data_IF_813864034597
#
_entry.id   IF_813864034597
#
_cell.length_a   1.000
_cell.length_b   1.000
_cell.length_c   1.000
_cell.angle_alpha   90.00
_cell.angle_beta   90.00
_cell.angle_gamma   90.00
#
_symmetry.space_group_name_H-M   'P 1'
#
loop_
_entity.id
_entity.type
_entity.pdbx_description
1 polymer ?
#
# COMPACT_ATOMS: atom_id res chain seq x y z
N UNK A 1 12.15 -31.00 20.30
CA UNK A 1 12.64 -31.65 18.93
C UNK A 1 12.95 -30.60 18.40
N UNK A 2 14.37 -31.13 17.71
CA UNK A 2 14.90 -29.56 16.80
C UNK A 2 14.18 -29.73 15.24
N UNK A 3 14.02 -28.36 14.90
CA UNK A 3 13.96 -28.15 13.46
C UNK A 3 14.85 -28.55 12.48
N UNK A 4 14.31 -29.30 11.50
CA UNK A 4 14.94 -29.20 10.45
C UNK A 4 14.66 -28.83 9.26
N UNK A 5 15.20 -28.30 8.23
CA UNK A 5 15.00 -27.97 6.44
C UNK A 5 14.00 -29.26 5.91
N UNK A 6 13.00 -29.59 5.69
CA UNK A 6 11.99 -30.49 4.62
C UNK A 6 10.93 -31.03 6.10
N UNK A 7 10.82 -30.89 6.88
CA UNK A 7 9.71 -31.11 7.91
C UNK A 7 8.73 -30.30 7.47
N UNK A 8 7.50 -30.91 7.87
CA UNK A 8 6.01 -30.11 7.61
C UNK A 8 6.01 -29.30 9.16
N UNK A 9 6.27 -27.89 9.14
CA UNK A 9 5.41 -26.80 10.48
C UNK A 9 3.97 -26.39 9.66
N UNK A 10 2.98 -26.86 10.61
CA UNK A 10 2.43 -26.30 11.10
C UNK A 10 1.93 -25.13 12.48
N UNK A 11 2.01 -24.22 12.49
CA UNK A 11 2.01 -23.51 13.85
C UNK A 11 0.80 -22.47 13.45
N UNK A 12 0.57 -21.47 14.87
CA UNK A 12 -0.65 -20.95 14.99
C UNK A 12 -0.19 -20.28 16.32
N UNK A 13 -0.13 -19.22 16.46
CA UNK A 13 -0.30 -18.25 17.30
C UNK A 13 -0.64 -16.49 16.77
N UNK A 14 -0.22 -15.76 17.76
CA UNK A 14 -0.33 -14.21 18.06
C UNK A 14 1.08 -13.82 18.16
N UNK A 15 1.26 -12.42 16.94
CA UNK A 15 2.48 -12.75 16.59
C UNK A 15 2.53 -10.64 16.00
N UNK A 16 3.74 -10.43 15.58
CA UNK A 16 3.93 -9.13 14.97
C UNK A 16 3.94 -9.21 13.33
N UNK A 17 3.20 -8.67 12.51
CA UNK A 17 3.75 -8.94 10.85
C UNK A 17 5.03 -8.20 10.66
N UNK A 18 5.61 -8.10 9.63
CA UNK A 18 6.79 -7.77 9.53
C UNK A 18 6.79 -6.83 8.68
N UNK A 19 7.44 -5.40 8.35
CA UNK A 19 7.49 -4.26 7.32
C UNK A 19 8.25 -4.51 6.41
N UNK A 20 8.02 -4.47 4.99
CA UNK A 20 8.91 -4.78 4.23
C UNK A 20 10.18 -3.47 4.46
N UNK A 21 11.49 -3.68 4.46
CA UNK A 21 12.68 -2.81 4.64
C UNK A 21 12.58 -1.78 3.58
N UNK A 22 12.45 -2.20 2.29
CA UNK A 22 12.31 -0.99 1.51
C UNK A 22 11.26 -1.59 0.27
N UNK A 23 10.23 -0.72 0.13
CA UNK A 23 9.92 -0.35 -1.84
C UNK A 23 10.25 0.74 -2.32
N UNK A 24 10.85 0.63 -3.01
CA UNK A 24 11.61 1.48 -3.58
C UNK A 24 10.87 2.01 -4.73
N UNK A 25 9.82 3.05 -4.29
CA UNK A 25 8.78 4.01 -5.49
C UNK A 25 9.54 5.05 -5.53
N UNK A 26 9.67 5.67 -6.75
CA UNK A 26 9.60 7.43 -6.58
C UNK A 26 8.80 7.91 -6.44
N UNK A 27 7.82 7.55 -5.36
CA UNK A 27 6.75 8.32 -4.69
C UNK A 27 6.54 8.65 -3.21
N UNK A 28 6.79 9.82 -2.65
CA UNK A 28 6.64 9.95 -1.18
C UNK A 28 5.38 9.34 -0.40
N UNK A 29 5.87 8.59 -0.05
CA UNK A 29 4.70 7.26 1.39
C UNK A 29 5.08 8.44 2.30
N UNK A 30 3.77 8.40 3.10
CA UNK A 30 3.53 8.47 4.74
C UNK A 30 3.70 7.55 5.34
N UNK A 31 3.11 6.51 5.00
CA UNK A 31 3.56 4.69 5.10
C UNK A 31 2.92 3.65 4.02
N UNK A 32 3.24 2.47 3.98
CA UNK A 32 2.97 1.09 3.40
C UNK A 32 2.17 0.37 4.25
N UNK A 33 1.25 -0.12 3.44
CA UNK A 33 0.33 -1.07 3.33
C UNK A 33 1.09 -2.04 4.13
N UNK A 34 1.13 -3.05 5.72
CA UNK A 34 2.03 -3.70 5.92
C UNK A 34 1.93 -5.14 5.40
N UNK A 35 3.02 -5.72 5.43
CA UNK A 35 3.17 -7.33 4.27
C UNK A 35 3.25 -8.24 5.51
N UNK A 36 1.84 -8.78 5.73
CA UNK A 36 1.50 -10.46 6.68
C UNK A 36 2.81 -11.62 5.90
N UNK A 37 3.49 -11.53 5.01
CA UNK A 37 3.87 -12.79 4.56
C UNK A 37 5.46 -12.72 5.25
N UNK A 38 5.60 -11.77 5.98
CA UNK A 38 6.46 -12.33 7.34
C UNK A 38 5.88 -12.32 8.44
N UNK A 39 5.99 -13.32 9.83
CA UNK A 39 5.37 -12.60 11.00
C UNK A 39 6.51 -13.29 12.24
N UNK A 40 6.33 -11.77 13.10
CA UNK A 40 7.18 -12.09 14.23
C UNK A 40 6.55 -12.98 15.46
N UNK A 41 7.42 -13.75 15.80
CA UNK A 41 6.34 -14.59 16.84
C UNK A 41 7.77 -14.79 18.13
N UNK A 42 7.51 -14.08 19.50
CA UNK A 42 8.42 -14.11 20.68
C UNK A 42 7.27 -13.94 21.43
N UNK A 43 7.88 -13.92 22.81
CA UNK A 43 6.95 -13.46 24.36
C UNK A 43 7.97 -11.99 24.73
N UNK A 44 8.27 -11.31 23.77
CA UNK A 44 8.92 -10.18 24.07
C UNK A 44 7.14 -8.77 24.01
N UNK A 45 7.84 -7.77 25.05
CA UNK A 45 6.84 -6.86 24.96
C UNK A 45 6.68 -6.10 23.55
N UNK A 46 5.26 -6.17 23.59
CA UNK A 46 4.84 -5.83 21.71
C UNK A 46 5.43 -3.92 21.84
N UNK A 47 5.35 -3.94 20.91
CA UNK A 47 5.87 -2.17 20.46
C UNK A 47 4.47 -1.40 20.82
N UNK A 48 4.55 -0.51 21.43
CA UNK A 48 3.29 0.87 21.91
C UNK A 48 2.59 0.87 20.26
N UNK A 49 1.37 0.83 20.60
CA UNK A 49 0.87 1.69 19.43
C UNK A 49 1.31 3.22 19.62
N UNK A 50 1.35 3.85 17.94
CA UNK A 50 2.11 4.99 17.89
C UNK A 50 1.13 6.47 18.56
N UNK A 51 2.68 6.77 19.29
CA UNK A 51 1.74 8.48 19.72
C UNK A 51 2.40 9.16 19.36
N UNK A 52 2.33 10.90 19.91
CA UNK A 52 2.95 11.69 18.96
C UNK A 52 2.78 13.17 19.27
N UNK A 53 3.42 13.81 21.06
CA UNK A 53 2.34 14.89 20.95
C UNK A 53 2.51 16.22 20.03
N UNK A 54 3.20 16.11 18.84
CA UNK A 54 3.13 16.95 17.81
C UNK A 54 2.16 16.81 16.71
N UNK A 55 1.43 15.26 16.90
CA UNK A 55 0.27 15.12 16.29
C UNK A 55 -0.71 15.28 16.96
N UNK A 56 -0.42 15.70 18.06
CA UNK A 56 -1.54 16.08 19.11
C UNK A 56 -2.00 17.73 19.15
N UNK A 57 -0.55 18.42 19.13
CA UNK A 57 -0.69 19.45 19.31
C UNK A 57 -0.82 19.91 17.81
N UNK A 58 -1.03 19.48 16.48
CA UNK A 58 -0.99 19.35 14.84
C UNK A 58 -2.57 19.97 15.33
N UNK A 59 -3.41 18.49 15.84
CA UNK A 59 -4.83 18.22 15.66
C UNK A 59 -5.36 18.61 16.39
N UNK A 60 -4.91 19.49 17.44
CA UNK A 60 -5.51 20.78 18.61
C UNK A 60 -5.87 22.19 17.51
N UNK A 61 -4.72 22.54 17.21
CA UNK A 61 -4.83 23.71 16.10
C UNK A 61 -5.76 23.55 15.35
N UNK A 62 -5.94 22.54 14.37
CA UNK A 62 -6.89 22.07 13.07
C UNK A 62 -8.03 22.36 14.06
N UNK A 63 -8.20 21.67 14.92
CA UNK A 63 -10.02 21.56 15.50
C UNK A 63 -10.09 22.95 15.86
N UNK A 64 -8.82 23.59 16.95
CA UNK A 64 -9.49 25.07 16.89
C UNK A 64 -9.81 25.78 15.86
N UNK A 65 -9.07 25.44 15.09
CA UNK A 65 -9.18 26.40 13.56
C UNK A 65 -10.86 26.16 12.90
N UNK A 66 -10.77 25.08 12.74
CA UNK A 66 -12.24 24.61 11.81
C UNK A 66 -13.44 25.49 13.01
N UNK A 67 -13.60 24.95 14.25
CA UNK A 67 -14.44 25.46 15.65
C UNK A 67 -14.55 26.72 15.79
N UNK A 68 -13.41 27.96 15.37
CA UNK A 68 -13.75 28.96 15.21
C UNK A 68 -13.95 29.76 13.91
N UNK A 69 -13.62 28.98 13.30
CA UNK A 69 -14.23 29.70 11.15
C UNK A 69 -15.34 28.79 10.77
N UNK A 70 -15.66 27.91 11.32
CA UNK A 70 -17.07 27.34 10.87
C UNK A 70 -17.80 26.64 12.37
N UNK A 71 -18.41 27.28 13.21
CA UNK A 71 -19.53 27.57 14.23
C UNK A 71 -20.12 26.98 14.00
N UNK A 72 -20.43 25.70 14.83
CA UNK A 72 -22.19 24.64 14.00
C UNK A 72 -23.08 26.04 14.94
N UNK A 73 -24.07 25.87 14.04
CA UNK A 73 -24.83 27.11 14.18
C UNK A 73 -25.57 27.34 15.46
N UNK A 74 -25.69 26.70 16.63
CA UNK A 74 -26.57 26.51 17.79
C UNK A 74 -26.08 26.48 18.96
N UNK A 75 -25.24 26.58 19.43
CA UNK A 75 -24.43 26.47 21.20
C UNK A 75 -23.15 27.17 21.36
N UNK A 76 -23.25 28.64 21.14
CA UNK A 76 -22.48 29.43 21.92
C UNK A 76 -23.15 30.51 22.73
N UNK A 77 -23.32 30.04 23.90
CA UNK A 77 -24.69 30.99 24.72
C UNK A 77 -23.71 32.37 25.07
N UNK A 78 -22.25 32.36 24.45
CA UNK A 78 -22.08 33.74 24.64
C UNK A 78 -22.52 35.56 24.09
N UNK A 79 -22.28 34.61 22.49
CA UNK A 79 -23.01 35.33 21.66
C UNK A 79 -24.15 36.08 21.78
N UNK A 80 -24.52 37.16 21.43
CA UNK A 80 -25.35 38.22 21.57
C UNK A 80 -26.47 37.34 20.44
N UNK A 81 -27.52 36.73 20.77
CA UNK A 81 -28.53 36.84 19.18
C UNK A 81 -28.41 37.84 17.94
N UNK A 82 -28.72 39.19 18.12
CA UNK A 82 -28.08 40.10 17.68
C UNK A 82 -26.92 40.05 16.55
N UNK A 83 -25.52 40.10 17.37
CA UNK A 83 -24.67 40.30 16.79
C UNK A 83 -24.10 38.76 15.95
N UNK A 84 -25.29 37.80 16.23
CA UNK A 84 -25.04 36.26 15.74
C UNK A 84 -25.74 36.42 14.45
N UNK A 85 -26.72 36.96 14.41
CA UNK A 85 -27.91 37.57 13.07
C UNK A 85 -26.93 38.43 12.18
N UNK A 86 -26.28 39.54 13.05
CA UNK A 86 -25.51 40.59 11.91
C UNK A 86 -24.37 40.04 11.17
N UNK A 87 -23.41 38.85 12.05
CA UNK A 87 -22.71 38.89 11.14
C UNK A 87 -22.87 37.46 10.19
N UNK A 88 -23.77 36.46 10.51
CA UNK A 88 -23.97 35.57 9.25
C UNK A 88 -24.80 36.27 8.13
N UNK A 89 -25.51 37.62 8.15
CA UNK A 89 -26.32 38.43 7.43
C UNK A 89 -25.11 39.05 6.91
N UNK A 90 -24.27 39.32 7.18
CA UNK A 90 -22.68 40.11 6.48
C UNK A 90 -21.65 39.48 6.00
N UNK A 91 -22.05 38.22 5.97
CA UNK A 91 -21.46 36.31 5.89
C UNK A 91 -19.62 36.80 6.11
N UNK A 92 -19.58 38.08 7.19
CA UNK A 92 -18.41 37.70 8.04
C UNK A 92 -18.03 36.66 9.07
N UNK A 93 -16.96 36.23 8.89
CA UNK A 93 -16.90 35.33 10.49
C UNK A 93 -16.08 35.34 11.42
N UNK A 94 -16.27 35.36 12.70
CA UNK A 94 -15.68 35.77 14.18
C UNK A 94 -14.87 35.11 14.30
N UNK A 95 -13.71 35.16 14.77
CA UNK A 95 -12.58 34.58 15.44
C UNK A 95 -12.75 35.16 17.10
N UNK A 96 -13.56 34.59 17.76
CA UNK A 96 -13.96 34.43 19.48
C UNK A 96 -12.79 34.46 19.80
N UNK A 97 -11.69 33.68 20.17
CA UNK A 97 -10.01 33.01 20.96
C UNK A 97 -9.72 33.51 20.33
N UNK A 98 -8.65 34.28 19.38
CA UNK A 98 -8.02 34.74 18.86
C UNK A 98 -6.50 34.63 19.70
N UNK A 99 -6.63 34.25 20.87
CA UNK A 99 -5.27 34.00 21.83
C UNK A 99 -4.98 32.37 21.56
N UNK A 100 -6.29 31.93 21.71
CA UNK A 100 -5.89 30.13 21.84
C UNK A 100 -5.43 30.08 20.12
N UNK A 101 -5.85 30.15 18.99
CA UNK A 101 -5.11 30.20 17.90
C UNK A 101 -3.76 30.31 18.08
N UNK A 102 -3.30 31.47 18.64
CA UNK A 102 -1.91 32.39 18.32
C UNK A 102 -0.67 31.20 19.83
N UNK A 103 -1.56 30.81 20.42
CA UNK A 103 -0.73 29.93 21.34
C UNK A 103 -0.57 28.50 20.91
N UNK A 104 -1.83 27.59 20.93
CA UNK A 104 -1.91 26.70 19.57
C UNK A 104 -0.97 26.52 18.56
N UNK A 105 -0.73 28.01 17.97
CA UNK A 105 0.23 27.96 16.93
C UNK A 105 1.63 28.23 17.10
N UNK A 106 2.17 29.01 18.52
CA UNK A 106 3.28 28.34 18.84
C UNK A 106 3.15 27.02 19.03
N UNK A 107 2.79 26.29 20.29
CA UNK A 107 3.05 24.69 20.34
C UNK A 107 3.11 23.84 19.65
N UNK A 108 3.39 24.01 18.58
CA UNK A 108 3.48 23.35 17.37
C UNK A 108 4.32 23.99 16.43
N UNK A 109 4.36 25.50 16.01
CA UNK A 109 5.06 26.21 15.63
C UNK A 109 6.87 26.24 16.03
N UNK A 110 7.00 26.24 17.18
CA UNK A 110 8.13 26.36 17.97
C UNK A 110 9.44 27.02 17.86
N UNK A 111 9.82 26.74 16.27
CA UNK A 111 10.92 26.78 15.57
C UNK A 111 10.80 28.05 15.03
N UNK A 112 12.23 28.96 14.92
CA UNK A 112 11.94 29.77 14.22
C UNK A 112 11.42 30.18 12.70
N UNK A 113 11.99 28.82 12.60
CA UNK A 113 11.39 29.23 11.23
C UNK A 113 10.30 27.94 10.52
N UNK A 114 9.63 27.28 11.45
CA UNK A 114 8.55 26.75 11.49
C UNK A 114 7.35 27.89 11.13
N UNK A 115 6.16 27.87 9.90
CA UNK A 115 5.24 28.05 9.90
C UNK A 115 5.04 29.78 9.70
N UNK A 116 5.95 30.10 9.20
CA UNK A 116 6.41 31.60 8.75
C UNK A 116 5.80 32.03 8.10
N UNK A 117 4.36 31.41 6.84
CA UNK A 117 3.51 31.90 6.50
C UNK A 117 2.13 32.09 7.55
N UNK A 118 1.89 31.13 7.92
CA UNK A 118 0.96 31.48 8.92
C UNK A 118 1.49 32.40 10.53
N UNK A 119 2.54 32.40 10.85
CA UNK A 119 3.01 33.10 11.46
C UNK A 119 2.92 34.46 11.35
N UNK A 120 3.24 34.96 10.09
CA UNK A 120 3.25 36.63 9.31
C UNK A 120 1.78 36.74 9.65
N UNK A 121 0.50 35.44 8.85
CA UNK A 121 -1.29 36.02 8.70
C UNK A 121 -1.32 36.30 10.06
N UNK A 122 -1.21 35.30 11.19
CA UNK A 122 -1.73 36.18 13.02
C UNK A 122 -1.03 37.12 13.12
N UNK A 123 0.24 37.81 12.94
CA UNK A 123 0.65 39.11 13.29
C UNK A 123 0.03 39.68 12.86
N UNK A 124 -0.50 39.79 10.85
CA UNK A 124 -1.19 41.01 10.54
C UNK A 124 -2.82 40.94 11.62
N UNK A 125 -2.96 39.88 11.49
CA UNK A 125 -4.74 39.96 12.28
C UNK A 125 -4.86 40.30 13.47
N UNK A 126 -3.21 40.29 13.91
CA UNK A 126 -3.49 40.57 15.56
C UNK A 126 -2.94 42.25 15.98
N UNK A 127 -2.49 42.40 14.32
CA UNK A 127 -1.90 43.87 14.53
C UNK A 127 -0.29 44.19 15.65
N UNK A 128 0.07 43.06 15.04
CA UNK A 128 1.36 43.25 15.80
C UNK A 128 2.71 43.36 15.03
N UNK A 129 3.90 43.43 16.03
CA UNK A 129 5.12 44.66 14.98
C UNK A 129 5.70 43.10 14.80
N UNK A 130 5.93 41.81 15.30
CA UNK A 130 6.43 40.78 15.28
C UNK A 130 5.89 39.78 15.87
N UNK A 131 6.00 38.39 16.05
CA UNK A 131 5.57 37.26 16.27
C UNK A 131 5.33 37.38 18.08
N UNK A 132 6.69 37.46 18.46
CA UNK A 132 7.18 37.42 19.78
C UNK A 132 6.55 38.43 20.61
N UNK A 133 6.24 39.61 20.20
CA UNK A 133 5.41 40.44 20.61
C UNK A 133 3.52 40.46 20.76
N UNK A 134 3.48 39.17 19.67
CA UNK A 134 1.88 38.84 19.36
C UNK A 134 1.49 37.78 20.47
N UNK A 135 2.57 36.70 21.16
CA UNK A 135 2.76 35.93 21.59
C UNK A 135 2.67 36.53 23.35
N UNK A 136 3.72 37.26 23.69
CA UNK A 136 3.34 38.10 25.04
C UNK A 136 2.19 38.41 25.23
N UNK A 137 1.43 39.26 23.95
CA UNK A 137 -0.26 39.16 24.28
C UNK A 137 -0.91 38.56 24.76
N UNK A 138 -0.86 37.31 23.64
CA UNK A 138 -1.79 36.11 23.48
C UNK A 138 -1.48 35.77 25.15
N UNK A 139 0.15 35.54 25.87
CA UNK A 139 -0.03 34.65 26.92
C UNK A 139 -0.49 35.40 28.06
N UNK A 140 -0.44 37.11 28.21
CA UNK A 140 -0.42 37.96 29.04
C UNK A 140 -2.04 38.10 29.29
N UNK A 141 -3.32 37.46 28.85
CA UNK A 141 -4.25 37.44 28.33
C UNK A 141 -5.11 38.88 27.58
N UNK A 142 -4.32 39.77 27.44
CA UNK A 142 -4.26 40.96 26.55
C UNK A 142 -4.98 40.89 25.07
N UNK A 143 -4.90 39.76 24.49
CA UNK A 143 -5.84 38.95 23.63
C UNK A 143 -7.05 38.45 23.74
N UNK A 144 -7.18 38.51 25.32
CA UNK A 144 -9.10 37.67 26.06
C UNK A 144 -10.01 38.66 25.28
N UNK A 145 -10.95 38.38 24.88
CA UNK A 145 -12.14 39.20 24.09
C UNK A 145 -11.89 39.75 23.02
N UNK A 146 -10.84 39.79 22.25
CA UNK A 146 -10.60 40.57 21.25
C UNK A 146 -11.18 39.44 20.16
N UNK A 147 -12.17 40.05 19.53
CA UNK A 147 -12.81 39.37 18.54
C UNK A 147 -12.61 39.60 17.22
N UNK A 148 -11.74 38.95 16.70
CA UNK A 148 -11.32 39.30 14.55
C UNK A 148 -12.30 38.71 14.20
N UNK A 149 -12.70 40.08 12.90
CA UNK A 149 -13.82 39.90 12.00
C UNK A 149 -12.99 39.49 10.51
N UNK A 150 -13.33 38.21 10.31
CA UNK A 150 -12.62 37.69 9.01
C UNK A 150 -13.35 38.36 8.04
N UNK A 151 -13.27 38.42 6.47
CA UNK A 151 -13.89 38.21 5.02
C UNK A 151 -13.79 36.92 4.73
N UNK A 152 -14.45 36.06 4.31
CA UNK A 152 -15.13 34.63 3.86
C UNK A 152 -13.23 33.88 3.27
N UNK A 153 -13.05 34.81 2.57
CA UNK A 153 -11.89 34.92 1.55
C UNK A 153 -10.73 34.60 2.72
N UNK A 154 -10.47 35.73 3.58
CA UNK A 154 -9.61 35.61 4.61
C UNK A 154 -9.42 34.42 5.43
N UNK A 155 -10.53 34.15 5.93
CA UNK A 155 -10.86 33.08 6.53
C UNK A 155 -10.53 31.55 5.54
N UNK A 156 -10.77 31.50 4.46
CA UNK A 156 -10.54 30.13 3.64
C UNK A 156 -8.90 29.92 3.50
N UNK A 157 -8.11 31.54 3.59
CA UNK A 157 -6.60 31.39 3.41
C UNK A 157 -5.75 31.12 4.71
N UNK A 158 -6.46 31.53 6.26
CA UNK A 158 -6.16 31.39 6.98
C UNK A 158 -6.45 29.98 7.19
N UNK A 159 -7.60 28.96 6.98
CA UNK A 159 -7.54 27.60 7.25
C UNK A 159 -6.50 26.22 6.39
N UNK A 160 -6.51 27.37 5.20
CA UNK A 160 -5.45 26.77 4.25
C UNK A 160 -3.89 27.02 4.42
N UNK A 161 -3.86 27.97 5.47
CA UNK A 161 -2.33 28.29 5.78
C UNK A 161 -1.66 27.08 6.97
N UNK A 162 -3.01 26.78 7.58
CA UNK A 162 -3.06 26.23 9.03
C UNK A 162 -2.73 24.65 8.55
N UNK A 163 -4.34 24.10 7.36
CA UNK A 163 -3.75 22.78 7.02
C UNK A 163 -2.68 22.56 6.54
N UNK A 164 -2.05 23.69 5.80
CA UNK A 164 -0.60 23.54 5.00
C UNK A 164 0.81 23.45 6.01
N UNK A 165 0.34 23.93 6.90
CA UNK A 165 1.15 23.94 7.99
C UNK A 165 1.27 22.47 9.23
N UNK A 166 0.22 21.86 9.66
CA UNK A 166 -0.41 21.21 9.89
C UNK A 166 0.27 19.42 9.15
N UNK A 167 -0.31 19.66 8.31
CA UNK A 167 -0.31 18.71 6.81
C UNK A 167 1.46 18.32 7.16
N UNK A 168 2.52 18.94 7.14
CA UNK A 168 4.02 18.88 7.03
C UNK A 168 4.20 17.97 8.37
N UNK A 169 3.78 18.49 9.52
CA UNK A 169 3.97 17.99 10.41
C UNK A 169 3.33 15.99 10.48
N UNK A 170 2.43 15.94 10.14
CA UNK A 170 1.30 14.88 10.19
C UNK A 170 2.11 13.73 8.95
N UNK A 171 2.71 14.47 8.07
CA UNK A 171 3.52 13.34 7.64
C UNK A 171 4.61 13.08 7.72
N UNK A 172 5.76 13.85 8.65
CA UNK A 172 6.61 13.53 8.72
C UNK A 172 6.63 12.82 10.04
N UNK A 173 5.54 12.94 11.03
CA UNK A 173 5.69 12.16 12.08
C UNK A 173 4.89 10.71 12.14
N UNK A 174 4.14 11.03 10.88
CA UNK A 174 3.50 9.26 10.50
C UNK A 174 4.84 8.51 9.68
N UNK A 175 5.27 9.37 9.08
CA UNK A 175 6.70 8.59 8.39
C UNK A 175 8.00 8.09 9.86
N UNK A 176 8.11 8.69 10.51
CA UNK A 176 8.43 8.30 12.10
C UNK A 176 8.12 7.61 12.50
N UNK A 177 7.02 7.55 12.45
CA UNK A 177 6.44 6.27 13.24
C UNK A 177 6.12 4.95 12.83
N UNK A 178 6.05 4.97 11.23
CA UNK A 178 5.68 3.91 10.55
C UNK A 178 7.29 2.88 10.78
N UNK A 179 8.08 3.93 10.50
CA UNK A 179 9.38 3.85 10.40
C UNK A 179 10.26 2.99 12.24
N UNK A 180 9.50 3.21 13.35
CA UNK A 180 9.92 2.81 14.11
C UNK A 180 8.82 1.69 14.44
N UNK A 181 8.24 1.82 13.57
CA UNK A 181 7.40 -0.15 13.73
C UNK A 181 8.13 -1.39 13.20
N UNK A 182 9.10 -0.65 12.21
CA UNK A 182 10.00 -1.86 11.37
C UNK A 182 10.93 -2.16 12.43
N UNK A 183 11.38 -1.33 13.65
CA UNK A 183 11.90 -2.01 15.04
C UNK A 183 11.98 -3.28 15.11
N UNK A 184 11.88 -4.90 15.02
CA UNK A 184 11.43 -6.27 15.93
C UNK A 184 12.13 -6.06 16.88
N UNK A 185 11.17 -6.78 18.44
CA UNK A 185 12.11 -7.07 19.37
C UNK A 185 13.06 -8.11 18.97
N UNK A 186 14.38 -8.08 19.54
CA UNK A 186 15.41 -9.09 19.75
C UNK A 186 14.60 -10.85 20.14
N UNK A 187 14.69 -11.84 19.19
CA UNK A 187 14.89 -12.90 19.68
C UNK A 187 13.72 -13.77 19.12
N UNK A 188 13.46 -15.06 19.47
CA UNK A 188 12.15 -15.76 18.65
C UNK A 188 12.32 -16.10 17.28
N UNK A 189 11.03 -15.88 16.89
CA UNK A 189 11.21 -16.49 15.19
C UNK A 189 10.73 -15.28 14.53
N UNK A 190 11.31 -15.19 13.14
CA UNK A 190 10.37 -14.91 11.97
C UNK A 190 10.14 -16.13 10.88
N UNK A 191 9.16 -16.13 10.72
CA UNK A 191 8.30 -17.13 9.88
C UNK A 191 7.91 -16.52 8.62
N UNK A 192 8.33 -16.83 7.06
CA UNK A 192 8.40 -16.10 6.39
C UNK A 192 7.67 -17.09 4.98
N UNK A 193 6.93 -16.83 4.78
CA UNK A 193 6.53 -17.68 2.74
C UNK A 193 7.16 -16.88 2.14
N UNK A 194 8.15 -17.69 1.69
CA UNK A 194 8.80 -17.80 0.22
C UNK A 194 7.90 -17.24 -1.07
N UNK A 195 6.74 -17.71 -1.24
CA UNK A 195 5.78 -17.59 -2.17
C UNK A 195 5.04 -15.94 -2.33
N UNK A 196 5.36 -15.27 -0.49
CA UNK A 196 5.01 -13.66 -0.27
C UNK A 196 3.26 -13.96 -0.41
N UNK A 197 3.18 -15.22 0.21
CA UNK A 197 1.52 -15.37 0.74
C UNK A 197 1.32 -14.73 2.27
N UNK A 198 0.21 -14.04 2.12
CA UNK A 198 -0.40 -13.32 3.43
C UNK A 198 -0.29 -14.56 4.57
N UNK A 199 -0.11 -14.71 5.60
CA UNK A 199 0.17 -15.51 6.49
C UNK A 199 -1.40 -14.92 7.55
N UNK A 200 -1.61 -13.51 7.58
CA UNK A 200 -2.89 -12.66 8.10
C UNK A 200 -3.24 -12.73 7.20
N UNK A 201 -5.29 -13.09 7.63
CA UNK A 201 -6.43 -12.47 6.99
C UNK A 201 -6.74 -11.08 7.87
N UNK A 202 -6.26 -10.31 6.72
CA UNK A 202 -6.91 -9.01 7.22
C UNK A 202 -8.18 -8.12 5.92
N UNK A 203 -8.76 -7.56 6.89
CA UNK A 203 -9.63 -7.26 6.30
C UNK A 203 -9.07 -5.67 5.33
N UNK A 204 -9.68 -5.49 3.96
CA UNK A 204 -8.92 -4.86 2.90
C UNK A 204 -9.64 -3.59 3.61
N UNK A 205 -8.67 -2.58 3.47
CA UNK A 205 -9.49 -1.11 3.54
C UNK A 205 -10.45 -0.87 2.55
N UNK A 206 -11.21 0.07 2.86
CA UNK A 206 -12.19 -0.04 1.93
C UNK A 206 -11.90 1.80 1.20
N UNK A 207 -10.99 2.14 1.69
CA UNK A 207 -10.71 3.26 1.03
C UNK A 207 -9.18 3.19 0.66
N UNK A 208 -8.69 3.94 -0.33
CA UNK A 208 -7.12 3.43 -0.70
C UNK A 208 -6.23 4.21 0.56
N UNK A 209 -4.92 4.16 0.77
CA UNK A 209 -4.08 5.05 2.14
C UNK A 209 -3.90 5.96 1.21
N UNK A 210 -4.12 6.08 -0.65
CA UNK A 210 -3.84 7.69 -0.51
C UNK A 210 -5.17 8.53 -0.82
N UNK A 211 -6.15 8.34 -0.34
CA UNK A 211 -7.37 9.26 -0.54
C UNK A 211 -7.89 9.79 0.57
N UNK A 212 -6.60 9.19 1.92
CA UNK A 212 -6.99 9.86 3.17
C UNK A 212 -6.41 11.08 2.99
N UNK A 213 -7.02 12.05 4.10
CA UNK A 213 -6.49 12.82 4.71
C UNK A 213 -5.13 13.01 5.64
N UNK A 214 -4.10 14.22 6.08
CA UNK A 214 -3.01 13.72 6.72
C UNK A 214 -2.87 13.14 8.49
N UNK A 215 -4.95 13.58 8.56
CA UNK A 215 -5.20 13.47 10.36
C UNK A 215 -5.60 11.76 10.07
N UNK A 216 -6.09 11.69 8.67
CA UNK A 216 -7.27 10.61 9.16
C UNK A 216 -5.84 9.64 8.56
N UNK A 217 -4.45 9.55 7.70
CA UNK A 217 -3.84 8.72 7.56
C UNK A 217 -2.76 8.60 8.63
N UNK A 218 -3.06 9.76 9.77
CA UNK A 218 -2.28 9.29 11.19
C UNK A 218 -3.21 8.01 11.95
N UNK A 219 -4.27 8.56 11.85
CA UNK A 219 -5.61 7.87 12.89
C UNK A 219 -5.38 6.03 11.86
N UNK A 220 -5.14 5.95 10.46
CA UNK A 220 -5.22 5.04 9.93
C UNK A 220 -4.28 4.00 9.99
N UNK A 221 -2.89 4.53 10.48
CA UNK A 221 -1.87 4.02 11.10
C UNK A 221 -1.69 3.45 12.50
N UNK A 222 -2.50 3.96 13.53
CA UNK A 222 -3.01 3.56 14.46
C UNK A 222 -3.59 2.50 14.55
N UNK A 223 -4.74 2.69 13.76
CA UNK A 223 -6.21 1.40 13.26
C UNK A 223 -5.07 -0.07 13.24
N UNK A 224 -4.36 0.16 12.35
CA UNK A 224 -3.75 -0.76 11.48
C UNK A 224 -2.43 -1.12 12.57
N UNK A 225 -1.93 -0.79 12.94
CA UNK A 225 -0.72 -0.75 13.81
C UNK A 225 -0.94 -1.54 15.25
N UNK A 226 -2.35 -1.53 15.83
CA UNK A 226 -3.12 -1.63 16.68
C UNK A 226 -3.51 -3.37 16.09
N UNK A 227 -3.98 -3.39 15.06
CA UNK A 227 -4.35 -5.07 14.56
C UNK A 227 -2.77 -5.95 13.92
N UNK A 228 -1.70 -5.11 13.60
CA UNK A 228 -0.44 -5.96 13.33
C UNK A 228 0.45 -6.27 14.35
N UNK A 229 0.37 -5.43 15.14
CA UNK A 229 1.30 -5.63 16.74
C UNK A 229 1.24 -7.09 17.12
N UNK A 230 -0.28 -7.84 17.34
CA UNK A 230 -1.50 -8.53 17.93
C UNK A 230 -2.11 -9.25 17.09
N UNK A 231 -1.37 -10.01 15.93
CA UNK A 231 -2.81 -10.56 14.96
C UNK A 231 -2.64 -11.83 15.15
N UNK A 232 -3.47 -12.85 15.41
CA UNK A 232 -3.48 -14.05 14.77
C UNK A 232 -3.09 -14.38 13.64
N UNK A 233 -2.17 -15.35 13.85
CA UNK A 233 -1.85 -15.97 12.23
C UNK A 233 -1.26 -17.09 12.76
N UNK A 234 -1.48 -18.04 11.23
CA UNK A 234 -1.75 -19.80 11.07
C UNK A 234 -0.97 -19.68 9.17
N UNK A 235 0.39 -20.16 10.11
CA UNK A 235 1.47 -20.82 9.17
C UNK A 235 1.72 -21.97 8.78
N UNK A 236 1.84 -22.58 8.30
CA UNK A 236 1.67 -23.95 7.35
C UNK A 236 2.56 -24.32 6.31
N UNK A 237 3.35 -25.14 6.12
CA UNK A 237 4.17 -25.47 5.02
C UNK A 237 5.40 -26.44 5.24
N UNK A 238 6.53 -26.68 4.43
CA UNK A 238 7.53 -27.13 4.38
C UNK A 238 8.79 -26.65 4.55
N UNK A 239 9.62 -26.33 5.68
CA UNK A 239 10.71 -25.74 5.73
C UNK A 239 11.86 -25.73 4.81
N UNK A 240 12.41 -24.09 4.40
CA UNK A 240 13.02 -24.66 3.17
C UNK A 240 14.51 -24.01 3.63
N UNK A 241 14.42 -23.09 4.45
CA UNK A 241 15.44 -22.91 5.16
C UNK A 241 14.97 -22.28 6.73
N UNK A 242 16.45 -22.35 7.05
CA UNK A 242 16.20 -22.08 8.52
C UNK A 242 17.90 -21.11 9.18
N UNK A 243 17.53 -19.90 9.62
CA UNK A 243 19.07 -18.89 9.83
C UNK A 243 19.10 -18.26 11.14
N UNK A 244 19.75 -17.85 11.97
CA UNK A 244 19.63 -17.44 12.92
C UNK A 244 20.43 -15.66 12.53
N UNK A 245 19.80 -14.69 12.77
CA UNK A 245 20.75 -13.20 12.68
C UNK A 245 21.23 -13.02 13.85
N UNK A 246 21.86 -11.98 13.93
CA UNK A 246 22.59 -11.65 14.70
C UNK A 246 21.96 -10.98 15.90
N UNK A 247 20.68 -10.66 16.12
CA UNK A 247 19.63 -10.06 17.32
C UNK A 247 18.55 -11.90 17.95
N UNK A 248 19.43 -13.02 17.45
CA UNK A 248 18.95 -14.05 17.94
C UNK A 248 17.88 -14.55 17.62
N UNK A 249 17.26 -13.84 16.52
CA UNK A 249 15.99 -14.40 15.95
C UNK A 249 15.89 -15.53 14.60
N UNK A 250 15.61 -16.63 14.87
CA UNK A 250 15.76 -17.78 13.68
C UNK A 250 14.50 -17.39 12.87
N UNK A 251 15.09 -17.08 11.55
CA UNK A 251 14.15 -16.90 10.45
C UNK A 251 13.76 -19.02 9.93
N UNK A 252 12.71 -18.65 9.60
CA UNK A 252 12.15 -19.79 9.23
C UNK A 252 11.57 -19.59 7.89
N UNK A 253 11.81 -20.33 7.25
CA UNK A 253 10.88 -20.12 5.49
C UNK A 253 10.35 -21.06 4.87
N UNK A 254 8.86 -20.91 5.13
CA UNK A 254 8.00 -21.61 4.73
C UNK A 254 7.96 -21.86 2.89
N UNK A 255 7.78 -22.56 2.63
CA UNK A 255 7.07 -22.96 1.37
C UNK A 255 5.68 -23.84 1.36
N UNK A 256 4.88 -23.04 0.87
CA UNK A 256 3.30 -23.67 1.36
C UNK A 256 3.21 -25.01 -0.12
N UNK A 257 2.86 -25.82 1.04
CA UNK A 257 2.28 -27.35 0.70
C UNK A 257 0.81 -27.36 -0.03
N UNK A 258 1.14 -28.28 -1.37
CA UNK A 258 0.47 -28.09 -2.48
C UNK A 258 -1.26 -28.62 -1.79
N UNK A 259 -2.04 -27.52 -2.20
CA UNK A 259 -3.37 -27.47 -1.28
C UNK A 259 -4.07 -28.62 -1.98
N UNK A 260 -5.10 -29.59 -1.66
CA UNK A 260 -5.32 -31.04 -1.78
C UNK A 260 -5.84 -30.90 -2.89
N UNK A 261 -6.86 -29.49 -3.35
CA UNK A 261 -7.42 -29.59 -4.97
C UNK A 261 -6.06 -28.77 -6.10
N UNK A 262 -5.20 -28.49 -6.09
CA UNK A 262 -3.99 -28.53 -7.02
C UNK A 262 -3.46 -29.67 -6.86
N UNK A 263 -3.32 -30.38 -5.95
CA UNK A 263 -2.52 -31.56 -6.18
C UNK A 263 -3.85 -32.55 -7.14
N UNK A 264 -4.95 -32.44 -6.95
CA UNK A 264 -6.23 -33.18 -8.33
C UNK A 264 -6.05 -32.31 -9.41
N UNK A 265 -5.77 -31.21 -9.59
CA UNK A 265 -5.51 -30.62 -11.26
C UNK A 265 -4.20 -30.53 -11.39
N UNK A 266 -3.25 -31.37 -11.04
CA UNK A 266 -1.63 -31.57 -11.59
C UNK A 266 -2.19 -33.30 -11.93
N UNK A 267 -2.74 -33.89 -11.16
CA UNK A 267 -2.93 -35.37 -11.60
C UNK A 267 -4.20 -35.37 -13.26
N UNK A 268 -4.75 -34.25 -13.02
CA UNK A 268 -5.87 -34.16 -14.21
C UNK A 268 -4.79 -33.60 -15.38
N UNK A 269 -3.61 -32.53 -15.38
CA UNK A 269 -3.26 -32.34 -16.41
C UNK A 269 -2.48 -33.09 -16.51
N UNK A 270 -1.74 -33.83 -16.06
CA UNK A 270 -0.89 -35.31 -16.09
C UNK A 270 -1.70 -36.29 -17.40
N UNK A 271 -3.01 -36.60 -16.84
CA UNK A 271 -3.66 -37.53 -17.34
C UNK A 271 -3.70 -36.85 -18.42
N UNK A 272 -4.44 -35.53 -19.02
CA UNK A 272 -4.89 -34.77 -20.19
C UNK A 272 -3.46 -35.29 -20.72
N UNK A 273 -2.51 -34.67 -20.50
CA UNK A 273 -1.08 -34.52 -21.39
C UNK A 273 -1.03 -35.95 -21.85
N UNK A 274 -0.64 -36.82 -21.29
CA UNK A 274 -0.69 -38.32 -21.65
C UNK A 274 -1.77 -38.86 -22.50
N UNK A 275 -2.95 -38.68 -22.55
CA UNK A 275 -4.07 -38.71 -23.90
C UNK A 275 -3.65 -37.84 -24.75
N UNK A 276 -3.12 -36.54 -24.80
CA UNK A 276 -2.74 -36.10 -25.80
C UNK A 276 -1.49 -36.24 -26.78
N UNK A 277 -0.60 -36.81 -25.79
CA UNK A 277 0.70 -37.30 -26.32
C UNK A 277 0.36 -38.96 -27.55
N UNK A 278 -1.05 -39.74 -26.90
CA UNK A 278 -0.96 -40.62 -27.11
C UNK A 278 -1.49 -40.57 -28.85
N UNK A 279 -2.94 -39.69 -28.94
CA UNK A 279 -3.34 -39.37 -30.24
C UNK A 279 -2.44 -38.66 -31.14
N UNK A 280 -1.31 -38.11 -30.17
CA UNK A 280 -0.51 -37.23 -31.15
C UNK A 280 0.55 -38.01 -31.37
N UNK A 281 1.07 -39.19 -30.95
CA UNK A 281 1.76 -40.32 -31.33
C UNK A 281 0.81 -41.31 -32.30
N UNK A 282 -0.46 -41.49 -32.62
CA UNK A 282 -1.60 -42.60 -33.02
C UNK A 282 -1.43 -41.69 -34.38
N UNK A 283 -1.74 -40.48 -34.23
CA UNK A 283 -2.44 -39.39 -35.69
C UNK A 283 -1.11 -39.62 -36.32
N UNK A 284 0.01 -39.40 -36.07
CA UNK A 284 1.53 -39.42 -35.97
C UNK A 284 1.81 -40.13 -37.22
N UNK A 285 1.57 -41.80 -36.86
CA UNK A 285 1.50 -42.48 -37.13
C UNK A 285 0.98 -42.97 -38.35
N UNK A 286 -0.50 -43.05 -38.10
CA UNK A 286 -1.63 -42.83 -39.48
C UNK A 286 -0.75 -42.09 -40.84
N UNK A 287 -0.42 -40.75 -40.37
CA UNK A 287 -0.37 -39.93 -41.54
C UNK A 287 1.03 -40.19 -42.24
N UNK A 288 2.10 -40.53 -41.38
CA UNK A 288 3.53 -41.67 -41.96
C UNK A 288 2.75 -42.68 -42.76
N UNK A 289 1.79 -43.12 -42.31
CA UNK A 289 1.18 -44.53 -43.09
C UNK A 289 0.81 -44.10 -44.17
N UNK A 290 0.12 -43.11 -43.93
CA UNK A 290 -0.80 -42.79 -45.16
C UNK A 290 -0.09 -41.75 -46.43
N UNK A 291 1.43 -41.39 -45.99
CA UNK A 291 1.87 -40.45 -46.67
C UNK A 291 3.25 -41.47 -47.45
N UNK A 292 3.57 -42.08 -46.88
CA UNK A 292 4.05 -43.79 -47.68
C UNK A 292 3.24 -44.46 -48.74
N UNK A 293 1.91 -44.66 -48.18
CA UNK A 293 1.31 -45.21 -49.45
C UNK A 293 0.76 -44.21 -50.04
N UNK A 294 0.91 -43.03 -50.41
CA UNK A 294 0.49 -42.13 -51.49
C UNK A 294 1.75 -41.93 -51.80
N UNK A 295 3.12 -42.19 -51.65
CA UNK A 295 3.98 -41.76 -52.39
C UNK A 295 4.53 -43.58 -53.36
N UNK A 296 4.35 -44.84 -53.01
CA UNK A 296 4.30 -45.86 -53.13
C UNK A 296 3.21 -45.76 -54.48
N UNK A 297 1.89 -45.29 -54.23
CA UNK A 297 0.93 -45.01 -55.27
C UNK A 297 1.08 -44.22 -56.81
N UNK A 298 1.74 -42.85 -56.05
CA UNK A 298 2.11 -41.86 -57.35
C UNK A 298 3.73 -42.86 -58.09
N UNK A 299 4.39 -43.41 -57.60
CA UNK A 299 5.57 -44.02 -58.23
C UNK A 299 4.81 -44.74 -59.09
N UNK A 300 3.97 -46.23 -58.81
CA UNK A 300 3.00 -46.97 -59.72
C UNK A 300 2.24 -46.44 -60.48
N UNK A 301 1.96 -45.46 -60.55
CA UNK A 301 1.11 -44.36 -61.56
C UNK A 301 2.04 -43.79 -61.94
N UNK A 302 3.10 -43.50 -62.01
CA UNK A 302 4.44 -42.81 -62.95
C UNK A 302 4.89 -43.93 -63.97
N UNK A 303 5.00 -45.57 -63.23
CA UNK A 303 5.57 -46.25 -63.82
C UNK A 303 4.65 -46.86 -64.97
N UNK A 304 3.27 -46.85 -64.42
CA UNK A 304 1.88 -47.37 -65.04
C UNK A 304 2.57 -46.13 -66.75
N UNK A 305 2.62 -44.76 -66.66
CA UNK A 305 2.65 -44.07 -67.44
C UNK A 305 3.21 -43.92 -68.76
N UNK A 306 4.62 -43.93 -68.24
CA UNK A 306 5.71 -44.28 -68.65
C UNK A 306 5.64 -45.39 -69.53
N UNK A 307 5.20 -46.82 -69.26
CA UNK A 307 4.85 -47.86 -69.84
C UNK A 307 4.42 -48.06 -70.93
N UNK A 308 3.23 -47.00 -70.81
CA UNK A 308 2.09 -46.93 -71.74
C UNK A 308 2.26 -45.92 -73.27
N UNK A 309 3.26 -45.06 -72.67
CA UNK A 309 3.91 -43.78 -73.10
C UNK A 309 5.08 -44.19 -74.16
N UNK A 310 5.82 -45.15 -73.57
CA UNK A 310 7.11 -45.58 -74.18
C UNK A 310 6.83 -46.23 -75.59
N UNK A 311 6.01 -47.00 -75.79
CA UNK A 311 5.57 -47.38 -76.81
C UNK A 311 5.41 -47.23 -77.94
N UNK A 312 4.42 -45.29 -77.74
CA UNK A 312 4.39 -44.71 -78.92
C UNK A 312 5.68 -43.94 -79.17
N UNK A 313 6.69 -43.65 -78.61
CA UNK A 313 7.50 -43.44 -79.58
C UNK A 313 8.86 -43.97 -80.59
N UNK A 314 8.14 -45.37 -80.33
CA UNK A 314 9.07 -46.01 -81.68
C UNK A 314 8.70 -45.37 -82.85
N UNK A 315 7.87 -45.06 -83.48
CA UNK A 315 6.59 -45.02 -84.70
C UNK A 315 7.22 -43.11 -85.26
N UNK A 316 8.11 -42.33 -84.57
CA UNK A 316 8.41 -40.72 -85.60
C UNK A 316 10.08 -41.38 -85.57
N UNK A 317 9.86 -40.66 -87.14
CA UNK A 317 10.87 -40.08 -87.29
C UNK A 317 12.17 -41.44 -88.13
N UNK A 318 11.66 -42.24 -88.69
CA UNK A 318 12.57 -42.46 -90.30
C UNK A 318 12.53 -41.47 -91.16
N UNK A 319 13.65 -40.11 -90.88
CA UNK A 319 13.20 -39.31 -92.30
C UNK A 319 15.14 -39.28 -92.17
N UNK A 320 15.56 -39.96 -93.46
CA UNK A 320 17.11 -39.88 -93.74
C UNK A 320 17.24 -38.59 -94.46
N UNK A 321 18.44 -38.18 -93.90
CA UNK A 321 19.40 -37.22 -94.43
C UNK A 321 20.08 -37.68 -95.93
N UNK A 322 19.43 -36.04 -96.83
CA UNK A 322 20.44 -35.68 -98.04
C UNK A 322 20.35 -35.10 -99.19
N UNK A 323 20.35 -33.97 -99.46
CA UNK A 323 20.17 -32.71 -99.70
C UNK A 323 18.88 -31.52 -99.47
#
# INVERSE_FOLDING_TARGET
MPLNIGDNLKVSGTGMCSVPDNYQSNRSYAFMPFDCSAVYWNNATPLPQPQSDIIDKAAALLETTTKQLHPETNTDPKLNPQLASAIQKSGMILLDDFSDLVMKTQDLCNQPQDCMRLKNALVNLGNAKDWEALMRRADSGQLNGMNVLLRPVSAEALENLVNTATSTFFFRETRRAAENLNSPPPGGFLIVSDEGRQLVNQPQPTVSLFDLDPPSQWRELQRISAMLLHTPFSASGIITSISTDANGTRHIVLHNEPDAMAQWRYLGTVLLLLVLLTCGVINGLLALRRMHLNRQRMIDIQHYYDKCFNHNLGTLQSVRPIF
#
